data_IF_581440300746
#
_entry.id   IF_581440300746
#
_cell.length_a   1.000
_cell.length_b   1.000
_cell.length_c   1.000
_cell.angle_alpha   90.00
_cell.angle_beta   90.00
_cell.angle_gamma   90.00
#
_symmetry.space_group_name_H-M   'P 1'
#
loop_
_entity.id
_entity.type
_entity.pdbx_description
1 polymer ?
#
# COMPACT_ATOMS: atom_id res chain seq x y z
N UNK A 1 13.71 13.56 -47.83
CA UNK A 1 14.24 13.35 -46.53
C UNK A 1 13.38 13.41 -45.54
N UNK A 2 13.39 12.59 -44.76
CA UNK A 2 13.10 13.01 -43.37
C UNK A 2 12.83 11.53 -42.69
N UNK A 3 13.78 11.65 -41.60
CA UNK A 3 14.09 10.39 -40.51
C UNK A 3 13.14 10.38 -39.27
N UNK A 4 12.90 9.48 -38.73
CA UNK A 4 11.85 9.13 -37.69
C UNK A 4 11.68 10.01 -36.43
N UNK A 5 10.25 10.19 -35.73
CA UNK A 5 10.36 10.69 -34.25
C UNK A 5 10.18 9.21 -33.60
N UNK A 6 10.99 9.62 -32.26
CA UNK A 6 11.12 8.38 -31.33
C UNK A 6 9.79 8.33 -30.55
N UNK A 7 10.07 6.99 -30.03
CA UNK A 7 9.75 6.81 -28.85
C UNK A 7 9.04 7.91 -27.78
N UNK A 8 8.27 7.58 -27.53
CA UNK A 8 7.02 8.47 -26.28
C UNK A 8 6.64 7.84 -24.96
N UNK A 9 7.55 7.08 -23.84
CA UNK A 9 7.07 6.09 -23.39
C UNK A 9 6.22 6.73 -22.48
N UNK A 10 4.92 6.05 -21.74
CA UNK A 10 3.49 6.05 -21.60
C UNK A 10 4.05 6.72 -20.08
N UNK A 11 3.62 8.06 -19.91
CA UNK A 11 4.03 8.86 -18.53
C UNK A 11 3.45 8.01 -17.31
N UNK A 12 3.97 8.00 -16.81
CA UNK A 12 3.27 7.09 -15.08
C UNK A 12 2.70 8.58 -14.68
N UNK A 13 1.62 8.98 -14.00
CA UNK A 13 1.29 10.34 -13.63
C UNK A 13 2.43 10.57 -12.25
N UNK A 14 2.09 11.84 -11.72
CA UNK A 14 3.12 12.16 -10.77
C UNK A 14 2.00 11.89 -9.78
N UNK A 15 2.55 11.46 -8.56
CA UNK A 15 1.81 11.29 -7.14
C UNK A 15 0.89 12.74 -6.84
N UNK A 16 -0.26 12.90 -6.50
CA UNK A 16 -1.10 13.58 -5.79
C UNK A 16 -0.39 14.23 -4.44
N UNK A 17 -0.16 15.83 -4.70
CA UNK A 17 0.63 16.69 -3.84
C UNK A 17 -0.45 17.10 -3.81
N UNK A 18 -0.41 16.70 -2.67
CA UNK A 18 -1.66 18.17 -1.40
C UNK A 18 -1.38 19.03 -1.71
N UNK A 19 -1.28 20.18 -2.56
CA UNK A 19 -1.34 21.61 -2.59
C UNK A 19 -1.98 22.27 -0.97
N UNK A 20 -1.79 22.76 -0.34
CA UNK A 20 -2.30 23.70 0.31
C UNK A 20 -1.18 25.03 0.69
N UNK A 21 -1.09 25.95 0.49
CA UNK A 21 -0.84 27.61 0.83
C UNK A 21 -1.22 28.50 0.15
N UNK A 22 -2.43 29.14 -0.24
CA UNK A 22 -2.17 30.39 -0.57
C UNK A 22 -1.84 31.39 0.25
N UNK A 23 -0.85 32.13 0.60
CA UNK A 23 -0.68 33.71 1.17
C UNK A 23 0.21 33.72 1.04
N UNK A 24 0.79 35.02 1.02
CA UNK A 24 2.58 35.69 1.11
C UNK A 24 2.96 36.07 2.56
N UNK A 25 3.92 35.51 2.82
CA UNK A 25 4.80 35.88 4.16
C UNK A 25 4.84 36.96 4.22
N UNK A 26 4.90 37.83 5.39
CA UNK A 26 5.39 38.96 5.85
C UNK A 26 5.67 38.50 7.59
N UNK A 27 7.38 39.07 7.51
CA UNK A 27 8.06 38.57 8.95
C UNK A 27 7.50 39.44 10.07
N UNK A 28 7.70 38.76 11.25
CA UNK A 28 7.96 38.88 12.46
C UNK A 28 7.49 37.94 13.46
N UNK A 29 8.72 38.30 14.46
CA UNK A 29 8.25 37.65 15.92
C UNK A 29 9.07 36.03 16.66
N UNK A 30 9.86 36.15 17.07
CA UNK A 30 10.58 34.91 17.93
C UNK A 30 9.37 34.38 19.03
N UNK A 31 8.70 32.87 18.73
CA UNK A 31 8.18 32.52 19.47
C UNK A 31 8.75 31.31 19.82
N UNK A 32 9.08 30.99 20.92
CA UNK A 32 9.49 29.75 21.31
C UNK A 32 8.41 28.90 22.02
N UNK A 33 7.88 28.12 20.30
CA UNK A 33 6.52 27.07 20.62
C UNK A 33 7.51 26.19 20.17
N UNK A 34 7.55 25.36 21.21
CA UNK A 34 7.46 24.09 21.24
C UNK A 34 7.09 23.24 19.91
N UNK A 35 7.22 23.44 18.91
CA UNK A 35 6.95 22.77 17.38
C UNK A 35 6.45 21.26 17.67
N UNK A 36 4.89 21.14 18.28
CA UNK A 36 4.36 20.10 18.15
C UNK A 36 4.13 19.38 16.80
N UNK A 37 5.44 19.56 15.73
CA UNK A 37 5.22 19.24 14.15
C UNK A 37 4.12 17.86 14.14
N UNK A 38 3.50 18.13 13.72
CA UNK A 38 2.76 16.43 13.17
C UNK A 38 3.54 15.51 12.56
N UNK A 39 3.85 14.37 13.02
CA UNK A 39 4.55 13.38 12.71
C UNK A 39 4.11 12.77 11.04
N UNK A 40 4.95 13.43 10.18
CA UNK A 40 4.96 12.93 8.75
C UNK A 40 5.00 11.22 8.16
N UNK A 41 3.57 10.45 8.04
CA UNK A 41 3.88 8.97 7.81
C UNK A 41 4.60 8.97 6.53
N UNK A 42 5.64 7.73 6.43
CA UNK A 42 6.52 7.37 5.44
C UNK A 42 5.45 6.39 5.03
N UNK A 43 5.04 6.54 3.67
CA UNK A 43 4.30 5.77 2.45
C UNK A 43 5.26 4.99 1.92
N UNK A 44 4.85 3.75 1.34
CA UNK A 44 5.85 3.14 0.74
C UNK A 44 5.04 1.98 -0.23
N UNK A 45 5.08 2.04 -1.27
CA UNK A 45 3.88 0.76 -2.12
C UNK A 45 4.46 -0.53 -1.82
N UNK A 46 4.26 -1.25 -1.94
CA UNK A 46 4.46 -2.34 -1.19
C UNK A 46 4.48 -3.26 -2.72
N UNK A 47 6.22 -3.46 -2.85
CA UNK A 47 6.53 -3.99 -4.34
C UNK A 47 6.20 -5.86 -4.17
N UNK A 48 6.97 -6.64 -5.17
CA UNK A 48 6.89 -7.73 -5.35
C UNK A 48 6.03 -8.30 -6.05
N UNK A 49 5.38 -9.70 -5.31
CA UNK A 49 4.45 -10.09 -6.14
C UNK A 49 2.83 -9.58 -6.10
N UNK A 50 2.79 -8.51 -5.19
CA UNK A 50 1.36 -8.27 -4.71
C UNK A 50 0.29 -7.45 -6.50
N UNK A 51 1.24 -6.68 -6.77
CA UNK A 51 1.18 -5.86 -8.12
C UNK A 51 0.07 -6.94 -9.08
N UNK A 52 1.09 -7.93 -8.89
CA UNK A 52 0.33 -9.50 -9.88
C UNK A 52 -0.86 -9.91 -9.27
N UNK A 53 -0.83 -10.42 -8.26
CA UNK A 53 -1.99 -11.37 -7.37
C UNK A 53 -2.86 -10.47 -7.49
N UNK A 54 -2.84 -9.41 -6.85
CA UNK A 54 -4.07 -8.53 -7.24
C UNK A 54 -4.65 -7.75 -8.55
N UNK A 55 -4.29 -8.21 -9.79
CA UNK A 55 -4.70 -8.05 -11.00
C UNK A 55 -6.10 -8.70 -11.19
N UNK A 56 -6.05 -10.16 -10.52
CA UNK A 56 -7.26 -10.82 -10.58
C UNK A 56 -8.41 -11.14 -9.69
N UNK A 57 -7.92 -10.05 -8.68
CA UNK A 57 -8.93 -10.14 -7.25
C UNK A 57 -8.41 -9.47 -6.75
N UNK A 58 -9.36 -8.27 -5.62
CA UNK A 58 -8.93 -7.53 -4.85
C UNK A 58 -8.91 -7.89 -3.52
N UNK A 59 -7.71 -7.24 -2.82
CA UNK A 59 -7.86 -7.69 -1.38
C UNK A 59 -8.97 -7.28 -0.55
N UNK A 60 -9.12 -7.65 0.32
CA UNK A 60 -10.12 -7.24 1.20
C UNK A 60 -10.10 -7.94 2.92
N UNK A 61 -9.16 -8.31 3.36
CA UNK A 61 -8.21 -8.57 4.58
C UNK A 61 -7.21 -8.93 4.36
N UNK A 62 -6.35 -7.94 5.65
CA UNK A 62 -4.92 -8.41 6.16
C UNK A 62 -4.78 -8.74 7.34
N UNK A 63 -3.95 -9.71 7.28
CA UNK A 63 -2.72 -9.69 8.74
C UNK A 63 -1.55 -9.79 8.59
N UNK A 64 -0.60 -9.16 9.84
CA UNK A 64 0.76 -9.23 10.09
C UNK A 64 1.31 -9.56 10.80
N UNK A 65 2.21 -10.60 10.76
CA UNK A 65 2.62 -11.21 12.10
C UNK A 65 4.78 -11.03 11.66
N UNK A 66 5.19 -11.40 13.22
CA UNK A 66 6.89 -10.94 13.00
C UNK A 66 7.59 -11.08 11.13
N UNK A 67 7.17 -12.21 10.72
CA UNK A 67 7.71 -12.32 9.75
C UNK A 67 6.66 -13.13 7.75
N UNK A 68 5.75 -12.99 8.54
CA UNK A 68 4.56 -13.59 7.31
C UNK A 68 3.31 -12.43 7.54
N UNK A 69 3.04 -11.91 6.11
CA UNK A 69 1.64 -11.56 5.82
C UNK A 69 0.71 -12.38 5.27
N UNK A 70 -0.69 -12.30 5.63
CA UNK A 70 -1.68 -12.84 5.29
C UNK A 70 -2.23 -12.18 4.32
N UNK A 71 -3.05 -12.03 3.38
CA UNK A 71 -3.67 -11.42 2.48
C UNK A 71 -5.15 -11.62 2.18
N UNK A 72 -6.69 -11.66 3.00
CA UNK A 72 -7.09 -12.30 2.36
C UNK A 72 -7.92 -11.56 0.91
N UNK A 73 -8.73 -12.27 -0.01
CA UNK A 73 -9.37 -11.31 -1.26
C UNK A 73 -10.98 -12.02 -1.29
N UNK A 74 -11.50 -11.15 -2.08
CA UNK A 74 -12.66 -10.73 -2.32
C UNK A 74 -13.07 -12.27 -2.91
N UNK A 75 -12.49 -12.58 -3.72
CA UNK A 75 -12.67 -14.59 -3.84
C UNK A 75 -12.37 -15.35 -3.50
N UNK A 76 -12.34 -15.58 -1.93
CA UNK A 76 -12.09 -16.12 -0.55
C UNK A 76 -10.68 -16.78 -0.80
N UNK A 77 -9.84 -16.49 -0.88
CA UNK A 77 -8.15 -17.07 -1.31
C UNK A 77 -7.66 -16.05 -0.34
N UNK A 78 -6.31 -16.95 0.69
CA UNK A 78 -5.58 -16.67 1.28
C UNK A 78 -4.60 -16.52 0.95
N UNK A 79 -3.64 -15.23 0.76
CA UNK A 79 -2.15 -15.64 0.31
C UNK A 79 -1.36 -15.26 1.73
N UNK A 80 -0.26 -15.84 1.37
CA UNK A 80 0.78 -16.36 2.67
C UNK A 80 2.04 -15.68 1.73
N UNK A 81 2.46 -14.71 2.47
CA UNK A 81 3.51 -13.59 1.86
C UNK A 81 4.56 -13.79 3.30
N UNK A 82 5.93 -14.40 2.85
CA UNK A 82 6.74 -14.15 1.57
C UNK A 82 6.55 -16.16 0.77
N UNK A 83 6.07 -16.49 1.50
CA UNK A 83 6.37 -17.83 1.30
C UNK A 83 5.43 -18.30 -0.10
N UNK A 84 5.00 -17.81 -0.61
CA UNK A 84 3.70 -17.75 -1.67
C UNK A 84 2.91 -19.14 -1.74
N UNK A 85 2.63 -19.20 -0.84
CA UNK A 85 1.50 -20.55 -0.55
C UNK A 85 -0.24 -19.74 -0.63
N UNK A 86 -0.98 -20.13 -1.76
CA UNK A 86 -2.37 -19.19 -1.48
C UNK A 86 -3.29 -20.61 -1.97
N UNK A 87 -4.04 -20.28 -0.94
CA UNK A 87 -5.03 -21.48 -0.25
C UNK A 87 -6.60 -20.76 -0.17
N UNK A 88 -7.66 -21.03 -0.98
CA UNK A 88 -9.16 -20.84 -1.40
C UNK A 88 -9.54 -21.35 -0.12
N UNK A 89 -10.35 -20.66 1.07
CA UNK A 89 -10.92 -20.92 2.02
C UNK A 89 -12.41 -21.25 2.28
N UNK A 90 -12.67 -19.85 1.59
CA UNK A 90 -14.42 -19.66 1.34
C UNK A 90 -14.37 -19.61 -0.48
N UNK A 91 -15.74 -19.56 -0.79
CA UNK A 91 -16.49 -19.05 -1.95
C UNK A 91 -17.04 -17.51 -1.84
N UNK A 92 -16.65 -17.07 -1.04
CA UNK A 92 -17.43 -15.40 -0.67
C UNK A 92 -15.78 -15.05 -0.18
N UNK A 93 -16.21 -13.33 0.10
CA UNK A 93 -15.06 -12.48 0.56
C UNK A 93 -14.94 -12.49 1.79
N UNK A 94 -13.68 -12.77 1.93
CA UNK A 94 -13.30 -12.49 3.37
C UNK A 94 -13.21 -10.95 3.80
N UNK A 95 -13.58 -11.21 5.23
CA UNK A 95 -14.31 -10.13 5.73
C UNK A 95 -12.61 -9.66 6.72
N UNK A 96 -12.32 -10.71 7.15
CA UNK A 96 -11.44 -10.21 8.42
C UNK A 96 -10.40 -11.82 8.73
N UNK A 97 -9.01 -11.49 9.08
CA UNK A 97 -8.32 -12.53 9.00
C UNK A 97 -7.59 -11.72 10.17
N UNK A 98 -7.20 -13.00 11.19
CA UNK A 98 -6.00 -12.67 12.45
C UNK A 98 -5.05 -14.06 12.37
N UNK A 99 -3.76 -13.61 13.10
CA UNK A 99 -3.00 -15.11 13.15
C UNK A 99 -2.56 -14.86 14.27
N UNK A 100 -1.64 -16.02 14.61
CA UNK A 100 -1.71 -15.66 16.54
C UNK A 100 0.34 -15.12 16.29
N UNK A 101 0.45 -15.30 17.95
CA UNK A 101 2.40 -14.10 17.58
C UNK A 101 3.50 -15.02 16.88
N UNK A 102 3.16 -16.50 16.34
CA UNK A 102 4.41 -17.21 15.44
C UNK A 102 3.73 -17.25 14.45
N UNK A 103 2.70 -17.18 13.89
CA UNK A 103 2.11 -17.18 12.06
C UNK A 103 1.98 -18.30 11.94
N UNK A 104 1.98 -19.15 12.71
CA UNK A 104 1.47 -20.54 12.29
C UNK A 104 -0.22 -20.82 12.57
N UNK A 105 -0.85 -20.51 13.05
CA UNK A 105 -2.35 -20.52 12.81
C UNK A 105 -3.04 -19.23 12.09
N UNK A 106 -3.86 -19.21 10.99
CA UNK A 106 -4.62 -18.00 10.67
C UNK A 106 -5.94 -18.35 11.05
N UNK A 107 -7.03 -17.53 11.50
CA UNK A 107 -8.17 -17.56 11.71
C UNK A 107 -8.97 -16.74 10.29
N UNK A 108 -9.77 -16.95 10.01
CA UNK A 108 -10.63 -16.18 8.60
C UNK A 108 -11.86 -16.46 8.71
#
# INVERSE_FOLDING_TARGET
MHAPDANGATEIQPPITVAANLGRVEEDEEDEEDDDEEPFLKYERIGGILPELLKKDSASALCVSRSLLALGTHGGVIHMLPCRQSNTVHMASITDVAMNETGEYVAV
#
